data_IF_068190772783
#
_entry.id   IF_068190772783
#
_cell.length_a   1.000
_cell.length_b   1.000
_cell.length_c   1.000
_cell.angle_alpha   90.00
_cell.angle_beta   90.00
_cell.angle_gamma   90.00
#
_symmetry.space_group_name_H-M   'P 1'
#
loop_
_entity.id
_entity.type
_entity.pdbx_description
1 polymer ?
#
# COMPACT_ATOMS: atom_id res chain seq x y z
N UNK A 1 3.28 9.17 17.85
CA UNK A 1 4.46 8.80 17.26
C UNK A 1 5.58 9.37 18.21
N UNK A 2 6.67 8.27 18.07
CA UNK A 2 7.64 8.57 19.52
C UNK A 2 9.19 9.50 18.15
N UNK A 3 10.01 9.12 18.84
CA UNK A 3 11.46 10.26 18.10
C UNK A 3 11.34 9.26 16.40
N UNK A 4 11.64 10.12 15.52
CA UNK A 4 11.73 9.47 13.98
C UNK A 4 13.24 9.31 14.28
N UNK A 5 14.00 9.83 15.03
CA UNK A 5 15.26 9.18 14.79
C UNK A 5 15.37 8.15 15.25
N UNK A 6 14.59 7.22 15.71
CA UNK A 6 14.96 6.12 15.89
C UNK A 6 15.15 4.61 14.52
N UNK A 7 14.78 5.26 13.32
CA UNK A 7 15.01 4.44 12.53
C UNK A 7 16.00 5.25 11.24
N UNK A 8 16.85 4.69 11.22
CA UNK A 8 18.14 4.84 10.51
C UNK A 8 18.15 4.54 9.00
N UNK A 9 16.92 4.59 8.38
CA UNK A 9 16.54 4.24 7.33
C UNK A 9 15.57 4.23 6.93
N UNK A 10 14.51 5.51 5.83
CA UNK A 10 13.24 4.98 5.34
C UNK A 10 12.26 3.99 5.47
N UNK A 11 13.18 2.96 5.25
CA UNK A 11 13.08 1.95 4.45
C UNK A 11 12.46 1.47 6.15
N UNK A 12 13.36 0.85 7.08
CA UNK A 12 13.02 0.89 7.91
C UNK A 12 11.74 1.14 8.57
N UNK A 13 11.34 2.94 8.77
CA UNK A 13 10.49 3.40 8.56
C UNK A 13 9.31 2.82 8.12
N UNK A 14 9.07 2.57 6.88
CA UNK A 14 7.84 2.01 6.14
C UNK A 14 7.54 0.71 6.49
N UNK A 15 8.99 -0.29 6.91
CA UNK A 15 8.78 -1.39 7.49
C UNK A 15 7.45 -1.09 8.44
N UNK A 16 8.78 -0.28 9.44
CA UNK A 16 7.48 -0.34 10.98
C UNK A 16 6.13 0.17 11.24
N UNK A 17 5.71 0.74 9.44
CA UNK A 17 4.87 1.57 9.71
C UNK A 17 3.29 0.20 9.06
N UNK A 18 4.06 -0.77 8.72
CA UNK A 18 3.46 -1.69 7.63
C UNK A 18 3.20 -1.58 6.31
N UNK A 19 4.23 -1.02 5.59
CA UNK A 19 3.77 -0.70 3.89
C UNK A 19 4.49 -1.48 2.95
N UNK A 20 5.63 -2.41 3.57
CA UNK A 20 6.92 -3.00 2.53
C UNK A 20 5.75 -4.30 2.71
N UNK A 21 6.07 -5.10 1.40
CA UNK A 21 5.60 -6.58 0.92
C UNK A 21 6.39 -7.59 1.60
N UNK A 22 5.84 -8.56 2.28
CA UNK A 22 6.57 -9.83 1.99
C UNK A 22 7.46 -10.08 0.76
N UNK A 23 8.85 -10.30 1.21
CA UNK A 23 9.73 -10.55 0.27
C UNK A 23 9.89 -11.83 0.91
N UNK A 24 10.07 -13.01 -0.48
CA UNK A 24 10.77 -14.36 0.16
C UNK A 24 12.02 -15.06 -0.47
N UNK A 25 13.05 -14.70 -0.43
CA UNK A 25 14.28 -15.22 -1.46
C UNK A 25 14.89 -16.28 -1.06
N UNK A 26 15.14 -17.22 -2.21
CA UNK A 26 15.56 -18.55 -2.02
C UNK A 26 16.10 -18.45 -3.50
N UNK A 27 17.62 -18.97 -3.67
CA UNK A 27 18.78 -19.32 -4.37
C UNK A 27 18.34 -17.55 -5.67
N UNK A 28 18.17 -17.96 -6.87
CA UNK A 28 18.39 -17.13 -7.88
C UNK A 28 16.81 -16.74 -7.82
N UNK A 29 15.70 -17.24 -7.11
CA UNK A 29 14.31 -16.77 -6.91
C UNK A 29 13.78 -15.73 -6.25
N UNK A 30 13.29 -14.57 -6.79
CA UNK A 30 12.74 -13.65 -5.55
C UNK A 30 10.94 -13.48 -6.02
N UNK A 31 10.08 -13.88 -4.58
CA UNK A 31 8.76 -13.95 -4.25
C UNK A 31 8.24 -12.66 -3.76
N UNK A 32 7.33 -11.72 -4.37
CA UNK A 32 7.09 -10.46 -3.86
C UNK A 32 5.55 -11.15 -3.05
N UNK A 33 5.18 -11.35 -2.29
CA UNK A 33 4.00 -11.19 -1.36
C UNK A 33 3.30 -10.39 -0.78
N UNK A 34 2.44 -10.75 -0.29
CA UNK A 34 1.73 -9.06 0.43
C UNK A 34 2.00 -8.25 1.34
N UNK A 35 1.47 -7.96 1.30
CA UNK A 35 1.68 -6.60 2.37
C UNK A 35 1.89 -6.97 3.86
N UNK A 36 3.37 -6.95 4.42
CA UNK A 36 3.28 -7.25 5.77
C UNK A 36 2.12 -6.74 7.00
N UNK A 37 1.29 -7.81 7.37
CA UNK A 37 0.94 -7.54 9.02
C UNK A 37 1.21 -7.28 10.17
N UNK A 38 2.40 -6.66 10.06
CA UNK A 38 3.56 -6.66 11.59
C UNK A 38 4.14 -5.51 11.78
N UNK A 39 3.68 -4.78 11.20
CA UNK A 39 3.82 -3.55 11.90
C UNK A 39 2.80 -2.56 12.58
N UNK A 40 3.31 -1.10 12.99
CA UNK A 40 2.20 -0.50 14.18
C UNK A 40 1.03 -0.49 13.35
N UNK A 41 -0.13 -1.29 13.66
CA UNK A 41 -1.28 -1.64 13.21
C UNK A 41 -2.10 -0.18 13.76
N UNK A 42 -1.79 0.92 14.43
CA UNK A 42 -2.33 2.38 14.70
C UNK A 42 -2.03 3.43 13.42
N UNK A 43 -0.54 3.58 12.73
CA UNK A 43 0.19 3.84 12.10
C UNK A 43 -0.84 3.49 10.65
N UNK A 44 -0.76 2.32 10.52
CA UNK A 44 -1.36 1.63 9.06
C UNK A 44 -2.97 2.18 9.27
N UNK A 45 -3.37 2.06 10.38
CA UNK A 45 -4.92 2.65 10.15
C UNK A 45 -4.86 4.15 9.86
N UNK A 46 -4.40 5.12 10.53
CA UNK A 46 -4.35 6.56 10.24
C UNK A 46 -3.76 6.47 8.46
N UNK A 47 -3.06 6.37 8.31
CA UNK A 47 -2.29 5.72 7.08
C UNK A 47 -3.42 5.80 5.68
N UNK A 48 -4.68 4.52 5.99
CA UNK A 48 -5.59 4.02 5.34
C UNK A 48 -6.56 5.10 5.37
N UNK A 49 -6.83 5.71 6.78
CA UNK A 49 -7.95 6.65 7.04
C UNK A 49 -7.71 8.04 5.72
N UNK A 50 -6.03 8.37 5.93
CA UNK A 50 -5.84 9.40 5.35
C UNK A 50 -5.82 9.32 3.41
N UNK A 51 -5.52 8.34 3.04
CA UNK A 51 -5.53 7.58 1.66
C UNK A 51 -7.41 7.69 1.28
N UNK A 52 -8.52 7.36 2.40
CA UNK A 52 -9.66 7.24 2.18
C UNK A 52 -10.25 8.55 2.02
N UNK A 53 -9.86 9.58 3.13
CA UNK A 53 -10.01 10.75 2.91
C UNK A 53 -9.80 11.65 1.90
N UNK A 54 -8.41 11.52 1.15
CA UNK A 54 -8.40 12.05 -0.26
C UNK A 54 -8.77 11.29 -1.16
N UNK A 55 -9.10 10.14 -1.50
CA UNK A 55 -10.04 9.33 -2.67
C UNK A 55 -11.25 9.89 -2.40
N UNK A 56 -11.85 10.15 -1.30
CA UNK A 56 -13.20 11.10 -1.67
C UNK A 56 -13.59 12.64 -1.51
N UNK A 57 -11.96 12.98 -1.28
CA UNK A 57 -12.34 14.44 -1.12
C UNK A 57 -11.97 14.72 -2.80
N UNK A 58 -12.79 16.13 -3.06
CA UNK A 58 -13.25 16.91 -4.80
C UNK A 58 -11.67 16.65 -4.97
N UNK A 59 -10.64 17.77 -4.03
CA UNK A 59 -8.85 17.84 -4.76
C UNK A 59 -7.98 16.93 -4.21
N UNK A 60 -8.54 15.28 -4.06
CA UNK A 60 -7.53 14.90 -3.41
C UNK A 60 -5.94 14.29 -4.05
N UNK A 61 -5.82 15.19 -5.78
CA UNK A 61 -4.84 14.93 -6.53
C UNK A 61 -4.31 13.70 -6.64
N UNK A 62 -2.80 13.53 -6.66
CA UNK A 62 -2.15 12.53 -7.64
C UNK A 62 -2.43 10.70 -6.79
N UNK A 63 -2.77 11.51 -5.34
CA UNK A 63 -3.50 9.78 -4.99
C UNK A 63 -4.99 9.02 -5.19
N UNK A 64 -5.71 10.27 -5.04
CA UNK A 64 -7.42 10.08 -5.93
C UNK A 64 -6.64 9.31 -7.76
N UNK A 65 -6.19 10.05 -8.47
CA UNK A 65 -6.15 9.78 -9.13
C UNK A 65 -5.32 8.22 -9.86
N UNK A 66 -4.70 8.03 -9.06
CA UNK A 66 -3.63 6.71 -8.91
C UNK A 66 -4.89 5.88 -8.30
N UNK A 67 -5.75 5.87 -7.54
CA UNK A 67 -6.77 4.95 -7.06
C UNK A 67 -7.56 4.82 -8.32
N UNK A 68 -8.16 5.91 -8.63
CA UNK A 68 -9.18 5.99 -9.83
C UNK A 68 -8.33 4.61 -10.96
N UNK A 69 -7.06 5.27 -11.23
CA UNK A 69 -6.40 4.64 -12.75
C UNK A 69 -6.53 2.80 -12.15
N UNK A 70 -6.31 2.54 -10.80
CA UNK A 70 -6.32 1.23 -10.49
C UNK A 70 -7.72 0.28 -9.90
N UNK A 71 -8.56 0.84 -10.02
CA UNK A 71 -9.78 0.57 -9.80
C UNK A 71 -10.88 0.42 -11.29
N UNK A 72 -10.48 1.55 -12.20
CA UNK A 72 -11.27 0.81 -13.94
C UNK A 72 -10.03 -0.23 -13.94
N UNK A 73 -8.64 -0.82 -13.89
CA UNK A 73 -8.12 -1.57 -14.39
C UNK A 73 -8.61 -3.16 -14.15
N UNK A 74 -9.02 -2.53 -12.79
CA UNK A 74 -10.16 -3.86 -11.44
C UNK A 74 -10.89 -4.03 -12.18
N UNK A 75 -12.10 -3.30 -12.71
CA UNK A 75 -13.16 -3.62 -13.47
C UNK A 75 -12.94 -4.05 -15.14
N UNK A 76 -12.18 -3.42 -15.61
CA UNK A 76 -11.88 -4.40 -16.86
C UNK A 76 -11.74 -5.42 -17.10
N UNK A 77 -10.46 -6.19 -15.85
CA UNK A 77 -10.36 -7.47 -15.67
C UNK A 77 -11.53 -8.04 -15.03
N UNK A 78 -12.31 -7.60 -14.69
CA UNK A 78 -13.66 -8.31 -14.18
C UNK A 78 -14.30 -8.72 -15.24
N UNK A 79 -14.79 -7.60 -15.55
CA UNK A 79 -15.56 -8.12 -17.23
C UNK A 79 -15.18 -8.66 -18.12
N UNK A 80 -13.43 -8.87 -18.68
CA UNK A 80 -12.99 -9.62 -19.48
C UNK A 80 -13.14 -11.09 -18.80
N UNK A 81 -13.72 -11.31 -17.42
CA UNK A 81 -13.56 -12.90 -17.13
C UNK A 81 -14.93 -13.15 -16.90
N UNK A 82 -15.72 -12.42 -17.07
CA UNK A 82 -17.45 -12.56 -17.00
C UNK A 82 -17.73 -12.66 -18.95
N UNK A 83 -17.00 -12.50 -19.44
CA UNK A 83 -17.44 -12.38 -21.06
C UNK A 83 -16.61 -13.85 -21.98
N UNK A 84 -15.96 -14.12 -21.15
CA UNK A 84 -15.01 -15.55 -22.19
C UNK A 84 -15.49 -16.68 -21.45
#
# INVERSE_FOLDING_TARGET
MGDCKRFSSAKQAAYYAGLVPRVDISGDTVRYGRIINRGCHSIRRVIVQAAWSLVRCQHGGKVKEFYQRLYLKKVLKIDHRYFT
#
